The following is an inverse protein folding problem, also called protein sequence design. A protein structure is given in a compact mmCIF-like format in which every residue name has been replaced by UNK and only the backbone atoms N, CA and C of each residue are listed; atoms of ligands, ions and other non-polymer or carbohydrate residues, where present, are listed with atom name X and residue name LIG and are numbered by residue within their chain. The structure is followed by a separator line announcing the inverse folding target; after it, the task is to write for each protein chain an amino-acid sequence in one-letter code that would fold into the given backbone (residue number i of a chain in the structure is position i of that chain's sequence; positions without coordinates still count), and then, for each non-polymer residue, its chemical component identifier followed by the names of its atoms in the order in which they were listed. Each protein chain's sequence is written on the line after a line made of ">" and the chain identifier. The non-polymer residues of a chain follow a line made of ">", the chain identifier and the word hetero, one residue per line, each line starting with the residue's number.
data_IF_056950658276
#
_entry.id   IF_056950658276
#
_cell.length_a   1.000
_cell.length_b   1.000
_cell.length_c   1.000
_cell.angle_alpha   90.00
_cell.angle_beta   90.00
_cell.angle_gamma   90.00
#
_symmetry.space_group_name_H-M   'P 1'
#
loop_
_entity.id
_entity.type
_entity.pdbx_description
1 polymer ?
#
# COMPACT_ATOMS: atom_id res chain seq x y z
N UNK A 1 15.75 -8.82 18.09
CA UNK A 1 15.69 -7.65 17.50
C UNK A 1 16.50 -7.45 16.65
N UNK A 2 16.14 -6.72 15.44
CA UNK A 2 16.67 -6.38 14.19
C UNK A 2 17.75 -5.27 14.61
N UNK A 3 19.16 -5.37 14.39
CA UNK A 3 20.21 -4.33 14.08
C UNK A 3 20.68 -3.94 12.82
N UNK A 4 20.81 -2.36 12.71
CA UNK A 4 20.54 -1.73 11.96
C UNK A 4 22.77 -1.48 11.58
N UNK A 5 23.10 -2.12 10.31
CA UNK A 5 24.46 -1.89 10.21
C UNK A 5 24.64 -1.33 8.71
N UNK A 6 25.25 0.12 9.08
CA UNK A 6 25.28 0.86 7.91
C UNK A 6 27.00 0.83 6.93
N UNK A 7 27.18 0.56 6.64
CA UNK A 7 28.83 0.82 5.45
C UNK A 7 28.45 1.53 4.08
N UNK A 8 29.63 2.52 4.54
CA UNK A 8 29.96 3.80 3.51
C UNK A 8 30.72 2.79 2.16
N UNK A 9 30.86 2.48 0.97
CA UNK A 9 31.05 2.55 -0.08
C UNK A 9 31.09 2.90 -1.16
N UNK A 10 32.79 3.12 -1.65
CA UNK A 10 33.06 4.32 -2.51
C UNK A 10 32.09 3.79 -4.03
N UNK A 11 31.93 4.57 -5.17
CA UNK A 11 31.02 4.72 -6.12
C UNK A 11 31.71 3.19 -7.05
N UNK A 12 32.66 3.49 -7.18
CA UNK A 12 32.99 2.40 -8.14
C UNK A 12 32.57 1.05 -7.67
N UNK A 13 33.11 0.77 -6.25
CA UNK A 13 32.50 -0.40 -5.57
C UNK A 13 30.83 -0.79 -5.71
N UNK A 14 30.40 0.80 -5.57
CA UNK A 14 28.81 0.31 -5.03
C UNK A 14 28.13 0.07 -6.74
N UNK A 15 28.95 0.31 -7.79
CA UNK A 15 28.39 -0.05 -9.18
C UNK A 15 28.25 -1.51 -9.91
N UNK A 16 29.89 -1.82 -8.75
CA UNK A 16 30.35 -3.11 -8.79
C UNK A 16 28.93 -4.31 -8.19
N UNK A 17 28.72 -3.84 -7.43
CA UNK A 17 27.82 -4.62 -6.27
C UNK A 17 26.44 -4.79 -7.08
N UNK A 18 25.91 -3.58 -7.44
CA UNK A 18 24.96 -3.33 -8.50
C UNK A 18 24.89 -4.32 -9.41
N UNK A 19 25.64 -4.31 -10.59
CA UNK A 19 26.08 -5.13 -11.43
C UNK A 19 25.85 -6.59 -11.53
N UNK A 20 27.11 -7.18 -10.58
CA UNK A 20 26.28 -8.69 -9.76
C UNK A 20 25.09 -8.89 -9.28
N UNK A 21 24.47 -7.83 -8.50
CA UNK A 21 23.39 -8.37 -7.83
C UNK A 21 22.29 -8.27 -8.85
N UNK A 22 22.33 -7.53 -9.99
CA UNK A 22 21.77 -7.80 -11.08
C UNK A 22 21.39 -9.22 -12.06
N UNK A 23 23.14 -10.00 -12.24
CA UNK A 23 23.37 -10.87 -12.74
C UNK A 23 22.97 -11.83 -11.94
N UNK A 24 22.63 -12.04 -10.53
CA UNK A 24 22.35 -13.01 -9.41
C UNK A 24 20.55 -12.74 -9.48
N UNK A 25 20.30 -11.79 -9.91
CA UNK A 25 18.68 -11.94 -9.79
C UNK A 25 18.17 -11.08 -8.36
N UNK A 26 19.25 -10.06 -8.34
CA UNK A 26 18.57 -9.31 -7.09
C UNK A 26 18.02 -8.05 -7.42
N UNK A 27 17.04 -7.70 -6.81
CA UNK A 27 16.42 -6.27 -7.21
C UNK A 27 17.33 -5.46 -6.64
N UNK A 28 17.26 -5.27 -5.08
CA UNK A 28 17.81 -4.23 -4.40
C UNK A 28 19.54 -4.85 -3.63
N UNK A 29 20.71 -3.79 -4.00
CA UNK A 29 21.96 -4.12 -3.52
C UNK A 29 22.21 -4.76 -1.91
N UNK A 30 21.38 -4.09 -0.95
CA UNK A 30 20.96 -4.23 0.02
C UNK A 30 20.87 -5.87 0.41
N UNK A 31 19.98 -6.68 -0.64
CA UNK A 31 19.59 -7.97 -0.71
C UNK A 31 20.76 -8.46 -0.93
N UNK A 32 21.64 -8.54 -2.20
CA UNK A 32 22.77 -8.67 -2.25
C UNK A 32 23.81 -9.50 -1.72
N UNK A 33 24.20 -8.05 -0.92
CA UNK A 33 24.77 -7.93 0.06
C UNK A 33 24.81 -8.69 1.35
N UNK A 34 23.19 -9.16 2.38
CA UNK A 34 22.92 -9.37 3.24
C UNK A 34 22.95 -10.67 2.17
N UNK A 35 22.71 -11.65 1.38
CA UNK A 35 22.65 -12.89 0.82
C UNK A 35 24.79 -13.24 1.23
N UNK A 36 25.42 -12.37 0.55
CA UNK A 36 26.67 -12.23 0.67
C UNK A 36 27.24 -12.86 1.79
N UNK A 37 26.57 -12.07 3.18
CA UNK A 37 27.50 -11.93 4.49
C UNK A 37 26.60 -13.04 5.03
N UNK A 38 25.32 -13.61 4.99
CA UNK A 38 25.07 -14.57 5.18
C UNK A 38 25.33 -15.76 4.38
N UNK A 39 25.85 -16.04 3.61
CA UNK A 39 26.79 -17.10 2.46
C UNK A 39 28.15 -17.29 3.55
N UNK A 40 28.69 -16.16 3.68
CA UNK A 40 30.34 -16.53 4.37
C UNK A 40 30.25 -16.66 5.52
N UNK A 41 29.17 -16.04 6.34
CA UNK A 41 28.42 -16.57 7.54
C UNK A 41 27.92 -18.19 7.74
N UNK A 42 27.98 -19.07 6.64
CA UNK A 42 27.39 -20.54 6.71
C UNK A 42 26.16 -20.50 6.78
N UNK A 43 25.01 -19.05 6.93
CA UNK A 43 23.64 -18.85 7.09
C UNK A 43 22.71 -18.83 5.78
N UNK A 44 23.70 -18.34 5.04
CA UNK A 44 22.66 -18.10 3.67
C UNK A 44 21.68 -19.19 3.14
N UNK A 45 21.14 -18.87 2.47
CA UNK A 45 19.84 -20.08 1.99
C UNK A 45 20.56 -20.32 0.53
N UNK A 46 20.17 -21.92 0.55
CA UNK A 46 20.48 -22.64 -0.70
C UNK A 46 20.39 -21.75 -1.92
N UNK A 47 21.98 -20.95 -2.48
CA UNK A 47 21.31 -20.61 -3.99
C UNK A 47 21.37 -21.13 -5.20
N UNK A 48 20.79 -21.15 -5.99
CA UNK A 48 20.42 -21.91 -6.87
C UNK A 48 21.60 -21.74 -8.04
N UNK A 49 22.44 -21.22 -8.14
CA UNK A 49 24.01 -21.25 -8.44
C UNK A 49 24.74 -22.23 -7.66
N UNK A 50 24.60 -22.20 -6.22
CA UNK A 50 25.02 -22.96 -5.52
C UNK A 50 24.62 -24.42 -5.52
N UNK A 51 23.67 -25.07 -6.02
CA UNK A 51 23.43 -25.96 -6.21
C UNK A 51 23.68 -26.79 -7.48
N UNK A 52 23.40 -25.65 -8.65
CA UNK A 52 23.97 -26.05 -9.82
C UNK A 52 25.88 -26.53 -9.74
N UNK A 53 26.21 -25.76 -9.03
CA UNK A 53 27.79 -25.73 -8.92
C UNK A 53 28.19 -26.95 -8.22
N UNK A 54 27.40 -27.64 -7.57
CA UNK A 54 27.47 -28.59 -6.37
C UNK A 54 26.91 -29.72 -7.22
N UNK A 55 25.93 -29.64 -8.18
CA UNK A 55 25.56 -30.76 -9.40
C UNK A 55 26.33 -31.17 -10.31
N UNK A 56 27.40 -30.38 -10.56
CA UNK A 56 28.69 -30.16 -11.62
C UNK A 56 29.34 -30.71 -11.15
N UNK A 57 30.06 -30.62 -10.10
CA UNK A 57 31.10 -31.45 -9.13
C UNK A 57 30.84 -32.89 -8.70
N UNK A 58 29.45 -33.44 -8.66
CA UNK A 58 28.70 -34.61 -8.32
C UNK A 58 28.96 -35.17 -9.80
N UNK A 59 28.44 -34.33 -11.31
CA UNK A 59 28.20 -35.13 -12.26
C UNK A 59 29.89 -35.53 -13.08
N UNK A 60 30.89 -34.92 -12.36
CA UNK A 60 32.38 -34.63 -12.48
C UNK A 60 32.78 -35.94 -12.11
N UNK A 61 32.31 -36.29 -10.80
CA UNK A 61 32.69 -37.47 -10.37
C UNK A 61 33.37 -37.19 -8.91
N UNK A 62 33.74 -36.10 -8.83
CA UNK A 62 33.97 -35.24 -7.76
C UNK A 62 33.56 -35.44 -6.22
N UNK A 63 33.11 -36.30 -5.55
CA UNK A 63 32.63 -36.94 -4.73
C UNK A 63 33.37 -35.55 -3.26
N UNK A 64 31.65 -35.01 -2.64
CA UNK A 64 32.04 -33.99 -1.62
C UNK A 64 33.08 -34.79 -0.52
N UNK A 65 34.07 -34.09 0.46
CA UNK A 65 35.26 -34.71 1.17
C UNK A 65 34.61 -35.44 2.24
N UNK A 66 33.75 -34.76 2.62
CA UNK A 66 32.28 -35.32 3.98
C UNK A 66 32.06 -36.63 3.49
N UNK A 67 31.74 -36.93 2.35
CA UNK A 67 31.24 -38.07 1.69
C UNK A 67 32.11 -39.09 1.26
N UNK A 68 33.43 -38.78 1.10
CA UNK A 68 34.52 -39.82 0.69
C UNK A 68 34.98 -39.97 1.98
N UNK A 69 35.32 -39.33 3.32
CA UNK A 69 35.18 -39.76 4.88
C UNK A 69 34.73 -40.42 5.11
N UNK A 70 33.14 -40.42 4.73
CA UNK A 70 32.24 -41.27 5.58
C UNK A 70 32.15 -42.65 4.81
N UNK A 71 32.35 -42.44 3.41
CA UNK A 71 32.31 -44.24 2.72
C UNK A 71 33.86 -44.53 3.32
N UNK A 72 35.17 -44.38 3.61
CA UNK A 72 36.05 -44.64 4.25
C UNK A 72 35.72 -44.98 5.34
N UNK A 73 34.98 -44.49 6.08
CA UNK A 73 34.79 -45.00 7.60
C UNK A 73 33.99 -46.28 7.32
N UNK A 74 32.74 -46.13 6.79
CA UNK A 74 32.23 -47.44 6.29
C UNK A 74 32.98 -48.33 5.95
N UNK A 75 33.49 -48.65 5.10
CA UNK A 75 34.79 -49.43 4.33
C UNK A 75 35.85 -50.36 5.53
N UNK A 76 36.13 -49.32 6.34
CA UNK A 76 37.18 -49.40 7.45
C UNK A 76 36.34 -50.13 8.61
N UNK A 77 35.42 -49.70 8.75
CA UNK A 77 34.42 -50.72 9.76
C UNK A 77 34.00 -52.08 9.77
N UNK A 78 33.26 -51.88 8.01
CA UNK A 78 33.65 -53.19 7.97
C UNK A 78 34.34 -54.65 7.61
N UNK A 79 35.73 -53.77 7.89
CA UNK A 79 36.79 -54.04 7.25
C UNK A 79 37.01 -54.97 8.60
N UNK A 80 37.29 -54.00 9.40
CA UNK A 80 37.28 -54.30 11.00
C UNK A 80 36.99 -55.33 11.58
N UNK A 81 35.43 -55.19 11.19
CA UNK A 81 34.53 -56.44 12.15
C UNK A 81 35.06 -57.87 11.20
N UNK A 82 35.80 -57.89 10.03
CA UNK A 82 35.87 -59.00 9.36
C UNK A 82 37.05 -59.38 10.02
N UNK A 83 38.40 -58.61 10.27
CA UNK A 83 39.40 -59.03 10.91
C UNK A 83 39.25 -59.53 12.27
N UNK A 84 38.14 -59.38 13.06
CA UNK A 84 38.02 -59.85 14.44
C UNK A 84 37.20 -61.29 14.10
N UNK A 85 36.78 -61.49 13.19
CA UNK A 85 36.22 -62.82 13.04
C UNK A 85 36.88 -63.96 12.69
N UNK A 86 38.21 -63.69 12.92
CA UNK A 86 38.69 -65.16 13.11
C UNK A 86 38.98 -66.25 12.15
N UNK A 87 39.30 -65.45 10.80
CA UNK A 87 39.63 -66.04 9.30
C UNK A 87 40.48 -65.66 8.78
N UNK A 88 41.82 -66.39 8.68
CA UNK A 88 43.44 -66.13 8.21
C UNK A 88 43.03 -66.33 6.65
N UNK A 89 43.88 -65.07 5.76
CA UNK A 89 43.51 -65.25 4.80
C UNK A 89 44.43 -65.73 3.66
N UNK A 90 43.67 -66.83 3.09
CA UNK A 90 43.96 -67.36 1.58
C UNK A 90 42.94 -67.55 0.53
N UNK A 91 42.04 -66.35 0.35
CA UNK A 91 40.70 -65.97 -0.51
C UNK A 91 40.09 -65.11 0.24
N UNK A 92 40.62 -63.72 0.54
CA UNK A 92 39.37 -62.97 0.63
C UNK A 92 38.35 -62.67 -0.38
N UNK A 93 37.47 -63.56 -0.09
CA UNK A 93 35.67 -63.41 -0.48
C UNK A 93 35.19 -62.32 -1.15
N UNK A 94 36.15 -61.63 -1.72
CA UNK A 94 35.59 -60.41 -2.58
C UNK A 94 34.39 -60.07 -2.67
N UNK A 95 33.41 -60.84 -3.20
CA UNK A 95 32.05 -61.18 -3.27
C UNK A 95 31.40 -60.76 -1.98
N UNK A 96 31.56 -61.79 -0.72
CA UNK A 96 31.00 -61.29 -0.03
C UNK A 96 31.68 -60.12 0.74
N UNK A 97 32.63 -59.32 0.42
CA UNK A 97 32.73 -58.12 1.07
C UNK A 97 31.84 -57.39 0.59
N UNK A 98 31.70 -57.49 -1.33
CA UNK A 98 31.27 -56.45 -2.30
C UNK A 98 29.65 -56.47 -2.00
N UNK A 99 28.98 -57.67 -1.65
CA UNK A 99 27.23 -57.73 -1.05
C UNK A 99 27.35 -57.53 0.08
N UNK A 100 28.46 -57.38 1.27
CA UNK A 100 28.43 -56.34 2.38
C UNK A 100 27.98 -54.99 2.11
N UNK A 101 28.87 -54.70 1.79
CA UNK A 101 29.43 -53.35 1.38
C UNK A 101 27.73 -52.58 0.37
N UNK A 102 27.52 -53.13 -0.60
CA UNK A 102 26.25 -53.06 -1.59
C UNK A 102 25.17 -52.55 -0.50
N UNK A 103 24.95 -53.45 0.32
CA UNK A 103 23.70 -53.68 1.39
C UNK A 103 23.69 -52.68 2.14
N UNK A 104 24.93 -52.57 2.82
CA UNK A 104 25.14 -51.40 3.74
C UNK A 104 25.14 -49.50 2.82
N UNK A 105 25.53 -49.97 1.66
CA UNK A 105 25.15 -48.57 0.81
C UNK A 105 23.91 -48.74 0.32
N UNK A 106 23.16 -49.66 0.20
CA UNK A 106 21.83 -49.62 -0.04
C UNK A 106 21.02 -49.21 1.13
N UNK A 107 20.97 -49.14 1.98
CA UNK A 107 20.86 -49.45 3.33
C UNK A 107 20.53 -47.71 3.87
N UNK A 108 21.85 -47.40 3.59
CA UNK A 108 21.74 -45.76 3.54
C UNK A 108 21.20 -45.05 2.44
N UNK A 109 21.11 -45.20 0.98
CA UNK A 109 20.47 -45.08 0.04
C UNK A 109 19.46 -44.46 0.06
N UNK A 110 19.11 -45.72 0.47
CA UNK A 110 17.14 -45.89 0.43
C UNK A 110 16.07 -44.50 1.45
N UNK A 111 17.18 -44.24 2.18
CA UNK A 111 16.79 -43.22 3.42
C UNK A 111 16.54 -41.56 2.36
N UNK A 112 17.68 -41.84 1.77
CA UNK A 112 17.74 -40.39 0.59
C UNK A 112 17.33 -40.35 -0.19
N UNK A 113 16.87 -41.72 -1.43
CA UNK A 113 15.87 -41.73 -2.03
C UNK A 113 14.26 -41.55 -2.03
N UNK A 114 14.21 -41.52 -0.78
CA UNK A 114 12.33 -41.43 -0.02
C UNK A 114 12.55 -40.27 0.17
N UNK A 115 13.99 -39.68 0.59
CA UNK A 115 13.79 -37.98 0.65
C UNK A 115 13.52 -37.08 -0.54
N UNK A 116 14.44 -37.62 -1.60
CA UNK A 116 14.38 -36.85 -3.28
C UNK A 116 12.91 -37.27 -3.52
N UNK A 117 12.47 -38.60 -3.51
CA UNK A 117 10.93 -38.77 -4.42
C UNK A 117 10.21 -37.68 -3.10
N UNK A 118 10.12 -37.70 -2.23
CA UNK A 118 8.95 -36.62 -1.30
C UNK A 118 9.39 -35.19 -1.92
N UNK A 119 10.97 -34.70 -1.92
CA UNK A 119 10.70 -33.41 -2.75
C UNK A 119 10.30 -33.47 -3.92
N UNK A 120 10.94 -33.94 -5.03
CA UNK A 120 10.14 -34.31 -6.25
C UNK A 120 8.66 -33.75 -6.30
N UNK A 121 8.21 -34.74 -5.54
CA UNK A 121 6.66 -34.65 -5.39
C UNK A 121 5.70 -33.47 -4.60
N UNK A 122 6.90 -32.50 -3.72
CA UNK A 122 6.65 -31.27 -3.05
C UNK A 122 6.97 -30.38 -4.13
N UNK A 123 7.83 -30.49 -4.92
CA UNK A 123 8.54 -29.36 -6.12
C UNK A 123 7.34 -29.46 -7.19
N UNK A 124 6.36 -31.09 -7.81
CA UNK A 124 5.59 -30.79 -8.51
C UNK A 124 3.99 -30.13 -8.27
N UNK A 125 3.97 -30.45 -6.89
CA UNK A 125 2.65 -30.04 -6.27
C UNK A 125 2.73 -28.56 -5.73
N UNK A 126 3.85 -27.67 -6.06
CA UNK A 126 4.31 -26.55 -5.67
C UNK A 126 4.40 -25.97 -7.58
N UNK A 127 4.84 -26.35 -8.53
CA UNK A 127 4.65 -25.78 -9.71
C UNK A 127 3.15 -25.83 -10.29
N UNK A 128 2.16 -26.67 -9.90
CA UNK A 128 0.60 -27.08 -10.14
C UNK A 128 0.21 -25.55 -9.28
N UNK A 129 0.55 -25.22 -8.11
CA UNK A 129 0.22 -24.08 -7.40
C UNK A 129 0.71 -22.93 -7.80
N UNK A 130 1.95 -22.71 -8.26
CA UNK A 130 2.45 -21.42 -9.38
C UNK A 130 1.55 -21.48 -10.69
N UNK A 131 1.18 -22.39 -11.48
CA UNK A 131 0.17 -22.24 -13.03
C UNK A 131 -1.11 -22.14 -12.20
N UNK A 132 -1.71 -22.26 -10.98
CA UNK A 132 -3.13 -21.81 -10.95
C UNK A 132 -3.13 -20.49 -9.77
N UNK A 133 -1.71 -19.92 -9.77
CA UNK A 133 -1.87 -18.54 -9.22
C UNK A 133 -1.66 -17.91 -10.38
N UNK A 134 -0.63 -18.42 -11.27
CA UNK A 134 -1.01 -17.55 -12.42
C UNK A 134 -1.63 -17.07 -13.51
N UNK A 135 -2.48 -18.20 -13.36
CA UNK A 135 -4.17 -18.28 -14.40
C UNK A 135 -4.67 -17.34 -13.51
N UNK A 136 -4.91 -17.58 -11.92
CA UNK A 136 -6.02 -16.46 -11.18
C UNK A 136 -5.57 -14.71 -11.74
N UNK A 137 -4.08 -14.90 -11.54
CA UNK A 137 -3.60 -13.47 -11.91
C UNK A 137 -3.64 -12.87 -13.06
N UNK A 138 -3.48 -13.81 -14.20
CA UNK A 138 -3.87 -13.52 -15.53
C UNK A 138 -5.56 -12.96 -15.68
N UNK A 139 -6.97 -13.62 -15.19
CA UNK A 139 -7.60 -13.32 -14.93
C UNK A 139 -8.10 -11.85 -14.18
N UNK A 140 -7.51 -12.13 -13.30
CA UNK A 140 -7.64 -10.53 -12.36
C UNK A 140 -6.84 -9.83 -12.88
N UNK A 141 -5.70 -9.60 -13.98
CA UNK A 141 -5.33 -8.44 -15.01
C UNK A 141 -6.43 -8.02 -15.90
N UNK A 142 -6.78 -9.20 -16.60
CA UNK A 142 -8.17 -8.96 -17.58
C UNK A 142 -8.92 -8.05 -16.79
N UNK A 143 -10.02 -8.51 -15.51
CA UNK A 143 -10.79 -7.91 -14.95
C UNK A 143 -10.57 -6.44 -14.82
N UNK A 144 -9.32 -5.96 -14.25
CA UNK A 144 -8.90 -4.39 -14.15
C UNK A 144 -8.59 -3.96 -15.29
N UNK A 145 -7.89 -4.70 -16.69
CA UNK A 145 -8.17 -4.15 -18.09
C UNK A 145 -9.32 -3.35 -18.16
N UNK A 146 -10.46 -4.40 -17.94
CA UNK A 146 -11.99 -4.04 -18.28
C UNK A 146 -12.55 -3.37 -17.13
N UNK A 147 -12.30 -3.16 -16.00
CA UNK A 147 -12.60 -2.13 -14.78
C UNK A 147 -12.10 -0.76 -15.43
N UNK A 148 -10.76 -0.69 -15.97
CA UNK A 148 -10.10 0.34 -16.04
C UNK A 148 -10.87 1.12 -17.53
N UNK A 149 -10.96 0.61 -18.43
CA UNK A 149 -11.88 0.74 -19.77
C UNK A 149 -12.97 0.98 -19.48
N UNK A 150 -13.96 0.76 -18.37
CA UNK A 150 -15.19 0.96 -17.95
C UNK A 150 -15.42 2.08 -17.13
N UNK A 151 -14.56 2.54 -16.41
CA UNK A 151 -13.84 3.67 -16.06
C UNK A 151 -13.52 4.60 -16.45
N UNK A 152 -12.80 4.34 -17.82
CA UNK A 152 -12.50 5.19 -19.00
C UNK A 152 -14.00 5.61 -19.93
N UNK A 153 -14.52 4.54 -19.97
CA UNK A 153 -15.44 4.97 -20.84
C UNK A 153 -16.76 5.95 -19.88
N UNK A 154 -16.75 5.29 -18.84
CA UNK A 154 -17.81 6.15 -17.74
C UNK A 154 -17.46 8.02 -17.30
N UNK A 155 -15.84 7.93 -17.98
CA UNK A 155 -15.34 9.49 -17.56
C UNK A 155 -15.74 9.71 -18.98
N UNK A 156 -15.14 9.45 -20.27
CA UNK A 156 -15.96 10.03 -21.42
C UNK A 156 -16.87 9.78 -21.82
N UNK A 157 -17.83 8.77 -21.40
CA UNK A 157 -19.39 9.35 -21.71
C UNK A 157 -20.07 9.99 -21.04
N UNK A 158 -19.12 11.22 -20.36
CA UNK A 158 -19.57 12.47 -19.60
C UNK A 158 -20.77 12.03 -18.69
N UNK A 159 -20.72 11.51 -17.57
CA UNK A 159 -22.06 12.10 -16.61
C UNK A 159 -21.29 13.71 -16.62
N UNK A 160 -22.60 14.60 -16.74
CA UNK A 160 -22.08 15.76 -17.27
C UNK A 160 -21.32 16.57 -15.74
N UNK A 161 -20.35 17.19 -16.02
CA UNK A 161 -19.67 17.06 -14.86
C UNK A 161 -19.88 18.08 -13.98
N UNK A 162 -19.87 17.04 -12.66
CA UNK A 162 -20.85 17.35 -11.31
C UNK A 162 -19.08 18.00 -11.37
N UNK A 163 -19.30 19.43 -11.19
CA UNK A 163 -19.04 20.38 -11.08
C UNK A 163 -18.77 19.91 -9.66
N UNK A 164 -17.62 20.29 -9.15
CA UNK A 164 -17.18 20.59 -7.77
C UNK A 164 -17.58 21.90 -7.55
N UNK A 165 -18.71 22.20 -7.39
CA UNK A 165 -19.83 23.42 -6.93
C UNK A 165 -18.15 24.13 -6.30
N UNK A 166 -17.86 25.16 -7.41
CA UNK A 166 -16.75 26.19 -6.23
C UNK A 166 -17.60 26.45 -5.01
N UNK A 167 -16.71 26.49 -3.80
CA UNK A 167 -17.33 27.54 -2.76
C UNK A 167 -17.99 28.60 -3.18
N UNK A 168 -17.89 29.01 -4.10
CA UNK A 168 -17.87 30.54 -4.64
C UNK A 168 -19.57 30.25 -5.16
N UNK A 169 -19.92 29.32 -6.31
CA UNK A 169 -20.57 28.73 -6.97
C UNK A 169 -21.60 28.13 -6.49
N UNK A 170 -21.73 27.88 -5.05
CA UNK A 170 -22.51 27.00 -4.34
C UNK A 170 -23.31 28.34 -3.62
N UNK A 171 -22.57 29.38 -3.37
CA UNK A 171 -22.61 30.52 -2.27
C UNK A 171 -23.41 31.22 -3.54
N UNK A 172 -23.13 31.58 -4.80
CA UNK A 172 -24.18 32.12 -6.07
C UNK A 172 -25.16 31.43 -5.77
N UNK A 173 -25.13 29.88 -5.34
CA UNK A 173 -26.85 30.01 -6.14
C UNK A 173 -27.49 29.72 -4.20
N UNK A 174 -26.89 29.39 -3.63
CA UNK A 174 -27.55 29.24 -2.09
C UNK A 174 -28.06 31.00 -1.31
N UNK A 175 -27.13 31.67 -2.13
CA UNK A 175 -27.28 33.44 -1.49
C UNK A 175 -26.46 33.41 -0.11
N UNK A 176 -26.79 32.56 0.84
CA UNK A 176 -26.20 32.80 2.06
C UNK A 176 -25.86 31.62 2.33
N UNK A 177 -24.83 31.45 3.20
CA UNK A 177 -24.13 30.09 3.96
C UNK A 177 -23.73 30.44 5.12
N UNK A 178 -24.58 29.57 5.69
CA UNK A 178 -24.62 30.00 7.63
C UNK A 178 -22.98 28.73 8.07
N UNK A 179 -22.62 29.01 8.97
CA UNK A 179 -21.46 28.26 9.59
C UNK A 179 -21.90 26.97 9.73
N UNK A 180 -23.09 26.95 11.07
CA UNK A 180 -24.09 25.59 10.96
C UNK A 180 -24.25 24.89 10.50
N UNK A 181 -24.89 25.32 9.33
CA UNK A 181 -24.78 24.15 8.07
C UNK A 181 -23.49 23.77 7.25
N UNK A 182 -22.46 24.16 7.31
CA UNK A 182 -21.13 23.58 7.22
C UNK A 182 -20.21 22.28 8.20
N UNK A 183 -21.40 21.82 9.20
CA UNK A 183 -20.89 21.02 9.91
C UNK A 183 -19.85 19.55 9.21
N UNK A 184 -19.82 19.32 8.29
CA UNK A 184 -19.23 18.41 6.95
C UNK A 184 -17.60 19.06 6.57
N UNK A 185 -17.52 20.46 7.08
CA UNK A 185 -16.40 20.63 6.83
C UNK A 185 -15.21 20.59 7.94
N UNK A 186 -14.42 20.28 8.05
CA UNK A 186 -13.33 20.21 9.14
C UNK A 186 -12.12 21.44 9.33
N UNK A 187 -12.42 22.35 8.48
CA UNK A 187 -11.40 23.58 8.61
C UNK A 187 -12.63 24.70 7.94
N UNK A 188 -14.10 25.20 8.72
CA UNK A 188 -14.40 25.99 8.69
C UNK A 188 -13.73 27.25 8.00
N UNK A 189 -12.60 27.59 8.69
CA UNK A 189 -11.84 29.20 9.24
C UNK A 189 -11.64 29.11 7.25
N UNK A 190 -10.82 28.41 6.74
CA UNK A 190 -10.29 27.88 5.36
C UNK A 190 -11.33 28.24 4.24
N UNK A 191 -12.81 28.08 4.87
CA UNK A 191 -13.63 27.77 3.65
C UNK A 191 -13.81 29.15 3.56
N UNK A 192 -14.06 30.34 4.40
CA UNK A 192 -14.86 31.33 4.81
C UNK A 192 -13.37 32.34 4.25
N UNK A 193 -12.24 32.11 4.63
CA UNK A 193 -11.20 32.87 3.77
C UNK A 193 -10.98 32.57 2.61
N UNK A 194 -11.50 31.91 1.99
CA UNK A 194 -11.40 31.81 0.41
C UNK A 194 -12.81 32.35 0.12
N UNK A 195 -13.61 32.50 0.66
CA UNK A 195 -14.87 33.13 0.25
C UNK A 195 -14.90 34.46 0.14
N UNK A 196 -14.22 35.14 1.44
CA UNK A 196 -13.72 36.43 1.43
C UNK A 196 -12.61 37.02 0.10
N UNK A 197 -11.93 36.00 0.21
CA UNK A 197 -10.66 36.11 -1.28
C UNK A 197 -11.56 36.19 -2.53
N UNK A 198 -12.72 35.46 -2.48
CA UNK A 198 -13.50 35.34 -3.56
C UNK A 198 -14.77 36.51 -4.24
N UNK A 199 -14.78 37.04 -2.81
CA UNK A 199 -15.89 38.53 -3.10
C UNK A 199 -16.53 38.45 -2.48
N UNK A 200 -16.78 37.11 -1.36
CA UNK A 200 -17.74 37.04 -0.67
C UNK A 200 -18.08 38.23 0.70
N UNK A 201 -19.33 38.36 0.76
CA UNK A 201 -19.03 39.54 2.44
C UNK A 201 -19.63 38.46 3.64
N UNK A 202 -18.34 37.80 4.52
CA UNK A 202 -18.53 37.60 5.99
C UNK A 202 -18.83 38.14 6.95
N UNK A 203 -19.94 38.01 7.07
CA UNK A 203 -20.82 38.92 8.68
C UNK A 203 -20.74 38.10 9.94
N UNK A 204 -20.46 38.37 10.85
CA UNK A 204 -20.00 37.33 12.28
C UNK A 204 -21.46 37.99 13.02
N UNK A 205 -22.40 37.22 12.68
CA UNK A 205 -23.94 37.31 13.52
C UNK A 205 -24.39 36.07 14.40
N UNK A 206 -24.82 36.15 15.61
CA UNK A 206 -25.37 34.96 16.10
C UNK A 206 -24.52 34.09 16.82
N UNK A 207 -23.19 34.57 17.18
CA UNK A 207 -22.50 33.81 17.00
C UNK A 207 -21.80 32.80 16.33
N UNK A 208 -22.09 32.67 15.10
CA UNK A 208 -21.65 32.17 13.91
C UNK A 208 -20.94 33.19 12.73
N UNK A 209 -19.76 32.34 12.09
CA UNK A 209 -19.84 33.26 10.70
C UNK A 209 -20.75 32.83 9.14
N UNK A 210 -21.27 34.14 8.92
CA UNK A 210 -22.22 33.92 7.82
C UNK A 210 -21.65 34.42 6.42
N UNK A 211 -21.60 33.67 5.28
CA UNK A 211 -20.67 34.23 3.94
C UNK A 211 -22.46 34.51 3.27
N UNK A 212 -22.38 36.21 2.68
CA UNK A 212 -23.20 36.09 1.55
C UNK A 212 -23.18 36.94 0.84
N UNK A 213 -23.38 36.59 -0.83
CA UNK A 213 -22.97 36.81 -1.81
C UNK A 213 -22.83 38.21 -2.16
N UNK A 214 -22.28 39.10 -2.53
CA UNK A 214 -22.66 40.41 -2.71
C UNK A 214 -23.52 40.43 -3.63
N UNK A 215 -24.13 40.19 -4.31
CA UNK A 215 -25.65 40.46 -5.60
C UNK A 215 -26.67 40.08 -4.35
N UNK A 216 -26.55 39.06 -3.35
CA UNK A 216 -27.84 38.59 -2.85
C UNK A 216 -28.02 40.04 -1.58
N UNK A 217 -26.72 40.03 -1.15
CA UNK A 217 -26.72 41.27 -0.03
C UNK A 217 -27.44 42.95 -0.53
N UNK A 218 -26.99 42.90 -1.94
CA UNK A 218 -27.55 44.45 -2.40
C UNK A 218 -28.88 43.96 -2.22
N UNK A 219 -29.42 43.12 -2.95
CA UNK A 219 -30.99 42.90 -3.19
C UNK A 219 -31.79 42.54 -1.53
N UNK A 220 -31.37 42.26 -0.64
CA UNK A 220 -32.00 41.68 0.55
C UNK A 220 -31.95 43.14 1.06
N UNK A 221 -30.87 44.01 1.43
CA UNK A 221 -31.14 45.48 1.86
C UNK A 221 -32.17 46.09 0.80
N UNK A 222 -31.65 46.03 -0.34
CA UNK A 222 -33.23 46.64 -1.41
C UNK A 222 -34.48 46.48 -0.47
N UNK A 223 -34.69 45.15 -0.28
CA UNK A 223 -35.56 44.74 0.25
C UNK A 223 -36.28 45.19 1.79
N UNK A 224 -34.88 45.22 2.47
CA UNK A 224 -35.26 45.70 3.79
C UNK A 224 -35.71 47.01 3.95
N UNK A 225 -35.35 47.86 3.19
CA UNK A 225 -35.47 49.25 3.30
C UNK A 225 -36.95 49.74 2.28
N UNK A 226 -37.69 48.97 1.64
CA UNK A 226 -38.68 48.29 1.32
C UNK A 226 -40.01 47.80 1.51
N UNK A 227 -39.53 47.42 2.94
CA UNK A 227 -40.21 47.01 3.98
C UNK A 227 -40.66 47.57 5.07
N UNK A 228 -41.90 48.63 5.22
CA UNK A 228 -42.03 49.45 6.10
C UNK A 228 -43.00 49.13 7.46
N UNK A 229 -42.57 47.73 7.54
CA UNK A 229 -43.63 47.00 8.98
C UNK A 229 -42.62 46.49 9.86
N UNK A 230 -43.12 46.99 11.09
CA UNK A 230 -42.47 46.41 11.92
C UNK A 230 -42.42 44.61 12.89
N UNK A 231 -44.12 44.26 11.62
CA UNK A 231 -44.28 42.66 12.04
C UNK A 231 -43.43 41.70 11.49
N UNK A 232 -42.90 41.14 12.37
CA UNK A 232 -42.36 39.55 12.23
C UNK A 232 -42.93 38.45 11.06
N UNK A 233 -44.30 38.58 11.10
CA UNK A 233 -45.36 37.82 10.48
C UNK A 233 -45.34 38.35 8.93
N UNK A 234 -45.37 39.69 8.62
CA UNK A 234 -45.41 40.20 7.75
C UNK A 234 -43.66 39.92 6.52
N UNK A 235 -43.04 40.72 7.75
CA UNK A 235 -41.40 40.08 6.98
C UNK A 235 -41.58 38.61 6.13
N UNK A 236 -42.18 37.72 7.20
CA UNK A 236 -41.89 36.35 6.63
C UNK A 236 -42.92 36.29 5.21
N UNK A 237 -43.75 36.77 4.94
CA UNK A 237 -44.45 36.66 3.50
C UNK A 237 -43.89 37.48 2.82
N UNK A 238 -42.97 38.34 3.17
CA UNK A 238 -41.79 39.48 1.85
C UNK A 238 -40.85 39.28 1.37
N UNK A 239 -39.90 38.24 2.50
CA UNK A 239 -39.09 37.72 2.61
C UNK A 239 -38.12 35.87 2.36
N UNK A 240 -38.01 35.56 1.35
CA UNK A 240 -37.75 34.39 0.94
C UNK A 240 -37.09 33.55 2.96
N UNK A 241 -37.51 32.40 2.92
CA UNK A 241 -36.78 31.73 4.04
C UNK A 241 -35.59 31.79 4.61
N UNK A 242 -34.54 31.96 3.80
CA UNK A 242 -33.48 32.28 3.72
C UNK A 242 -32.94 33.49 4.61
N UNK A 243 -33.66 34.99 3.21
CA UNK A 243 -33.62 36.20 3.74
C UNK A 243 -34.18 36.41 5.05
N UNK A 244 -35.00 35.67 5.47
CA UNK A 244 -35.81 35.50 7.17
C UNK A 244 -34.72 35.16 7.94
N UNK A 245 -34.04 34.13 7.38
CA UNK A 245 -33.09 33.69 8.63
C UNK A 245 -31.98 34.95 8.87
N UNK A 246 -31.63 34.59 7.45
CA UNK A 246 -30.65 36.11 7.43
C UNK A 246 -30.96 37.52 8.71
N UNK A 247 -32.10 37.94 8.20
CA UNK A 247 -32.84 38.82 8.74
C UNK A 247 -33.02 38.79 10.29
N UNK A 248 -33.22 37.62 10.90
CA UNK A 248 -33.76 37.08 12.69
C UNK A 248 -32.44 37.17 13.03
N UNK A 249 -31.45 36.56 12.56
CA UNK A 249 -29.91 36.72 13.27
C UNK A 249 -29.28 38.54 13.19
N UNK A 250 -29.41 38.61 12.45
CA UNK A 250 -28.87 40.28 12.22
C UNK A 250 -29.88 41.09 13.40
N UNK A 251 -31.02 40.93 13.30
CA UNK A 251 -31.82 41.41 14.41
C UNK A 251 -31.67 40.77 15.73
N UNK A 252 -31.00 39.75 16.04
CA UNK A 252 -31.07 39.21 17.37
C UNK A 252 -29.48 39.67 17.75
N UNK A 253 -28.64 39.91 16.79
CA UNK A 253 -27.30 40.39 17.37
C UNK A 253 -27.11 42.06 17.19
N UNK A 254 -28.50 42.61 17.01
CA UNK A 254 -28.84 44.25 16.80
C UNK A 254 -28.16 45.19 15.96
N UNK A 255 -27.40 44.04 14.94
CA UNK A 255 -26.83 44.64 13.58
C UNK A 255 -27.79 45.33 12.19
N UNK A 256 -29.08 44.90 12.88
CA UNK A 256 -30.26 45.82 12.12
C UNK A 256 -31.41 46.28 13.05
N UNK A 257 -31.95 47.86 12.64
CA UNK A 257 -32.94 48.73 13.29
C UNK A 257 -34.11 48.54 12.32
N UNK A 258 -35.47 49.01 13.35
CA UNK A 258 -36.00 49.60 12.47
C UNK A 258 -36.20 51.13 12.84
N UNK A 259 -35.60 52.27 11.90
CA UNK A 259 -35.57 53.14 11.99
C UNK A 259 -37.40 53.69 11.80
N UNK A 260 -38.11 54.70 12.83
CA UNK A 260 -39.54 54.44 13.18
C UNK A 260 -39.71 55.78 12.34
N UNK A 261 -38.47 56.61 12.01
CA UNK A 261 -38.82 58.01 11.78
C UNK A 261 -38.72 57.68 9.92
N UNK A 262 -38.19 56.61 9.38
CA UNK A 262 -38.22 56.21 7.62
C UNK A 262 -39.22 55.26 7.83
N UNK A 263 -39.42 54.70 8.74
CA UNK A 263 -40.50 53.33 8.64
C UNK A 263 -39.93 52.64 7.67
N UNK A 264 -38.31 52.33 7.69
CA UNK A 264 -37.54 50.99 6.82
C UNK A 264 -36.64 50.46 8.03
N UNK A 265 -35.57 49.22 7.44
CA UNK A 265 -35.22 48.60 8.37
C UNK A 265 -33.68 49.02 7.84
N UNK A 266 -32.94 49.25 8.80
CA UNK A 266 -31.40 49.69 8.12
C UNK A 266 -30.36 49.37 9.23
N UNK A 267 -29.34 49.35 8.72
CA UNK A 267 -27.88 48.44 9.29
C UNK A 267 -27.44 49.50 9.78
N UNK A 268 -26.50 48.47 11.45
CA UNK A 268 -25.90 49.77 12.42
C UNK A 268 -24.81 49.72 12.14
N UNK A 269 -23.78 48.78 10.99
CA UNK A 269 -22.64 49.26 10.72
C UNK A 269 -22.73 48.49 8.93
N UNK A 270 -22.23 49.26 8.45
CA UNK A 270 -21.44 48.99 7.06
C UNK A 270 -20.48 48.02 7.22
N UNK A 271 -20.49 46.79 6.71
CA UNK A 271 -19.45 45.89 6.67
C UNK A 271 -19.49 45.70 5.11
#
# INVERSE_FOLDING_TARGET
>A
MPRIVAVKLPDDVYRELEKRAREEGFVLVSDYVKEIIMRELGKGGVSLRGVEERLSRLEEGVLPTKLYERIVEIVRSAFAELLQSGSEPTSIDEAKIMSRIERRVQDLVNPFTAKVDALASRIANLVEKLEDVEERLSRLEEEVKELRKAAKEHAERGYPRRHRMSAIERLKKEGVVFESELGWLRNKTAFFDRLRREGAKVIEAGGERIAVDPEFWQAFVEKLSSIKTSSVDEIKTMLNDKEFRLFMRLREDGLIYFDSTTGAWRLLKEF
#
